data_IF_831027158857
#
_entry.id   IF_831027158857
#
_cell.length_a   1.000
_cell.length_b   1.000
_cell.length_c   1.000
_cell.angle_alpha   90.00
_cell.angle_beta   90.00
_cell.angle_gamma   90.00
#
_symmetry.space_group_name_H-M   'P 1'
#
loop_
_entity.id
_entity.type
_entity.pdbx_description
1 polymer ?
#
# COMPACT_ATOMS: atom_id res chain seq x y z
N UNK A 1 21.59 3.56 13.15
CA UNK A 1 21.60 3.35 14.09
C UNK A 1 21.18 4.38 14.91
N UNK A 2 20.18 4.68 16.21
CA UNK A 2 19.90 6.01 16.82
C UNK A 2 18.39 6.52 15.95
N UNK A 3 18.30 6.22 14.80
CA UNK A 3 16.71 6.22 14.19
C UNK A 3 15.81 6.22 15.14
N UNK A 4 15.27 4.94 15.86
CA UNK A 4 14.27 4.52 16.89
C UNK A 4 14.00 5.23 17.71
N UNK A 5 14.42 6.64 17.86
CA UNK A 5 15.08 7.75 19.24
C UNK A 5 15.04 9.13 18.10
N UNK A 6 15.13 9.20 16.83
CA UNK A 6 14.87 10.64 16.54
C UNK A 6 16.35 11.26 16.51
N UNK A 7 17.28 10.35 16.56
CA UNK A 7 19.17 11.21 16.69
C UNK A 7 19.17 11.67 15.72
N UNK A 8 19.91 13.50 16.22
CA UNK A 8 19.84 14.47 15.30
C UNK A 8 20.94 14.26 14.15
N UNK A 9 22.29 13.60 14.58
CA UNK A 9 23.34 12.80 14.20
C UNK A 9 23.47 11.74 13.30
N UNK A 10 24.09 11.84 12.26
CA UNK A 10 24.14 10.24 11.89
C UNK A 10 24.90 9.25 12.49
N UNK A 11 24.88 8.23 12.14
CA UNK A 11 25.35 7.06 13.04
C UNK A 11 27.41 7.68 12.67
N UNK A 12 27.83 7.23 13.71
CA UNK A 12 29.06 7.29 13.80
C UNK A 12 30.25 5.77 14.76
N UNK A 13 30.28 5.11 13.93
CA UNK A 13 30.73 4.04 14.57
C UNK A 13 31.90 4.14 15.70
N UNK A 14 32.29 5.40 15.64
CA UNK A 14 33.72 5.27 16.97
C UNK A 14 32.89 6.26 18.25
N UNK A 15 31.57 6.30 18.22
CA UNK A 15 31.34 7.20 19.44
C UNK A 15 29.82 5.87 19.48
N UNK A 16 29.24 6.49 20.55
CA UNK A 16 27.63 6.09 21.35
C UNK A 16 27.08 6.66 20.72
N UNK A 17 25.43 6.58 20.83
CA UNK A 17 24.57 7.02 20.66
C UNK A 17 23.77 8.44 21.59
N UNK A 18 23.29 9.13 20.85
CA UNK A 18 22.91 10.04 21.46
C UNK A 18 21.61 9.67 22.77
N UNK A 19 22.50 8.89 23.43
CA UNK A 19 21.25 8.30 24.76
C UNK A 19 20.91 9.66 25.50
N UNK A 20 21.31 10.97 25.87
CA UNK A 20 20.52 11.66 26.35
C UNK A 20 19.62 12.31 25.63
N UNK A 21 19.54 12.33 24.51
CA UNK A 21 18.00 12.59 23.68
C UNK A 21 16.52 12.09 24.34
N UNK A 22 16.89 10.50 25.19
CA UNK A 22 15.86 10.16 25.47
C UNK A 22 15.32 10.73 27.02
N UNK A 23 16.21 11.60 27.29
CA UNK A 23 15.69 12.63 28.41
C UNK A 23 14.02 13.85 27.83
N UNK A 24 14.26 13.77 26.87
CA UNK A 24 13.58 14.78 25.88
C UNK A 24 12.36 14.10 25.84
N UNK A 25 10.93 14.63 25.49
CA UNK A 25 9.91 13.66 25.26
C UNK A 25 9.35 13.15 23.71
N UNK A 26 9.60 14.06 22.81
CA UNK A 26 9.53 13.54 21.63
C UNK A 26 10.25 12.60 21.25
N UNK A 27 11.63 12.94 22.08
CA UNK A 27 12.60 11.64 21.58
C UNK A 27 11.97 10.23 22.13
N UNK A 28 11.61 10.21 23.79
CA UNK A 28 10.82 9.20 24.42
C UNK A 28 9.68 8.54 23.55
N UNK A 29 8.43 9.47 22.25
CA UNK A 29 7.85 9.16 21.79
C UNK A 29 7.82 8.64 20.85
N UNK A 30 8.73 8.62 20.07
CA UNK A 30 9.47 8.04 18.70
C UNK A 30 10.01 6.70 19.10
N UNK A 31 10.56 6.71 20.45
CA UNK A 31 11.02 5.51 20.64
C UNK A 31 9.72 4.49 21.03
N UNK A 32 9.21 5.35 21.69
CA UNK A 32 7.79 4.24 21.96
C UNK A 32 6.81 4.05 20.68
N UNK A 33 7.00 5.00 19.76
CA UNK A 33 6.39 4.76 18.49
C UNK A 33 7.00 3.69 17.48
N UNK A 34 8.34 3.13 17.71
CA UNK A 34 8.84 2.52 16.89
C UNK A 34 8.79 1.00 17.40
N UNK A 35 8.99 0.84 18.60
CA UNK A 35 8.57 -0.18 19.75
C UNK A 35 7.14 -0.81 19.54
N UNK A 36 6.32 0.21 19.30
CA UNK A 36 4.79 -0.49 19.22
C UNK A 36 4.68 -0.91 18.00
N UNK A 37 5.24 0.23 17.22
CA UNK A 37 5.35 -0.44 15.53
C UNK A 37 5.64 -1.90 15.23
N UNK A 38 6.88 -2.10 15.63
CA UNK A 38 7.68 -3.63 15.74
C UNK A 38 6.88 -4.76 16.05
N UNK A 39 6.13 -4.04 17.68
CA UNK A 39 5.30 -5.27 18.02
C UNK A 39 3.81 -5.47 17.23
N UNK A 40 3.54 -4.56 16.75
CA UNK A 40 2.17 -4.42 15.60
C UNK A 40 2.88 -5.49 14.61
N UNK A 41 4.07 -5.06 13.99
CA UNK A 41 4.32 -5.99 13.14
C UNK A 41 4.78 -7.34 13.07
N UNK A 42 5.09 -7.61 14.88
CA UNK A 42 5.67 -9.11 14.33
C UNK A 42 4.12 -9.93 14.92
N UNK A 43 3.18 -9.74 15.80
CA UNK A 43 1.63 -9.80 16.01
C UNK A 43 1.04 -9.82 14.63
N UNK A 44 0.86 -9.27 13.64
CA UNK A 44 -0.02 -9.32 12.62
C UNK A 44 1.02 -9.87 11.12
N UNK A 45 0.42 -11.07 11.00
CA UNK A 45 1.58 -12.42 10.26
C UNK A 45 0.65 -11.97 8.71
N UNK A 46 -0.69 -11.38 8.61
CA UNK A 46 -0.62 -10.38 7.36
C UNK A 46 0.67 -9.64 6.87
N UNK A 47 1.33 -8.85 7.67
CA UNK A 47 2.40 -8.23 7.26
C UNK A 47 3.82 -9.00 6.56
N UNK A 48 4.07 -9.86 7.37
CA UNK A 48 5.14 -10.59 7.24
C UNK A 48 5.16 -11.95 6.43
N UNK A 49 4.02 -12.68 6.73
CA UNK A 49 4.00 -14.06 6.80
C UNK A 49 4.63 -14.60 4.78
N UNK A 50 3.19 -13.65 3.91
CA UNK A 50 3.30 -13.74 2.65
C UNK A 50 4.28 -13.03 2.05
N UNK A 51 5.72 -12.64 2.39
CA UNK A 51 6.72 -11.43 2.11
C UNK A 51 7.31 -11.59 0.34
N UNK A 52 7.33 -13.06 0.16
CA UNK A 52 7.95 -13.52 -1.20
C UNK A 52 7.20 -13.56 -2.54
N UNK A 53 5.82 -13.34 -2.33
CA UNK A 53 5.07 -13.50 -3.57
C UNK A 53 3.88 -12.59 -3.43
N UNK A 54 3.26 -12.92 -4.67
CA UNK A 54 2.18 -11.55 -4.86
C UNK A 54 1.04 -12.04 -4.43
N UNK A 55 0.70 -13.09 -3.69
CA UNK A 55 -0.59 -13.65 -3.43
C UNK A 55 -0.28 -12.17 -1.97
N UNK A 56 0.29 -12.58 -1.25
CA UNK A 56 0.70 -11.21 0.17
C UNK A 56 0.64 -10.03 0.07
N UNK A 57 0.42 -9.39 -1.05
CA UNK A 57 0.13 -8.25 -1.30
C UNK A 57 -0.55 -7.42 -2.83
N UNK A 58 -1.37 -6.73 -2.88
CA UNK A 58 -2.75 -6.05 -3.85
C UNK A 58 -2.74 -4.14 -3.34
N UNK A 59 -2.25 -3.59 -4.48
CA UNK A 59 -2.66 -2.76 -4.02
C UNK A 59 -4.28 -2.29 -4.29
N UNK A 60 -4.74 -1.32 -3.66
CA UNK A 60 -5.73 -0.58 -3.51
C UNK A 60 -6.28 0.92 -4.03
N UNK A 61 -5.42 1.71 -3.95
CA UNK A 61 -4.84 3.14 -4.55
C UNK A 61 -3.52 3.11 -4.56
N UNK A 62 -3.23 3.46 -6.37
CA UNK A 62 -1.77 3.99 -6.25
C UNK A 62 -1.34 5.25 -6.90
N UNK A 63 -2.61 5.18 -7.89
CA UNK A 63 -2.39 6.52 -8.77
C UNK A 63 -3.18 7.89 -8.22
N UNK A 64 -3.52 8.10 -7.10
CA UNK A 64 -3.92 9.30 -6.41
C UNK A 64 -2.60 10.08 -6.35
N UNK A 65 -2.20 10.60 -7.18
CA UNK A 65 -0.93 11.87 -6.73
C UNK A 65 -1.66 12.87 -6.43
N UNK A 66 -3.19 13.35 -6.83
CA UNK A 66 -3.82 15.09 -6.69
C UNK A 66 -3.50 14.85 -5.08
N UNK A 67 -4.20 13.72 -4.31
CA UNK A 67 -4.32 13.69 -3.15
C UNK A 67 -3.07 13.46 -2.46
N UNK A 68 -2.14 12.77 -3.03
CA UNK A 68 -1.10 11.95 -2.48
C UNK A 68 -0.80 10.70 -1.16
N UNK A 69 -1.85 10.17 -1.83
CA UNK A 69 -2.53 8.92 -1.02
C UNK A 69 -2.28 7.59 -2.06
N UNK A 70 -1.78 6.96 -0.76
CA UNK A 70 -1.68 5.25 -0.98
C UNK A 70 -2.48 3.87 -0.31
N UNK A 71 -3.01 3.49 -0.83
CA UNK A 71 -3.76 2.60 -0.02
C UNK A 71 -3.27 0.95 -0.58
N UNK A 72 -2.72 0.09 0.12
CA UNK A 72 -2.55 -1.28 -0.39
C UNK A 72 -3.18 -2.39 0.61
N UNK A 73 -3.00 -3.58 0.22
CA UNK A 73 -3.57 -4.82 1.76
C UNK A 73 -2.50 -5.81 1.70
N UNK A 74 -1.78 -6.29 3.06
CA UNK A 74 -1.32 -7.36 2.77
C UNK A 74 -2.03 -8.30 3.90
N UNK A 75 -1.59 -9.75 3.07
CA UNK A 75 -2.90 -11.13 3.45
C UNK A 75 -1.75 -12.03 3.57
N UNK A 76 -2.46 -12.83 4.63
CA UNK A 76 -1.86 -13.85 5.48
C UNK A 76 -2.05 -14.99 4.73
N UNK A 77 -1.21 -16.54 4.74
CA UNK A 77 -1.98 -18.25 4.26
C UNK A 77 -3.07 -18.41 4.66
N UNK A 78 -3.74 -17.46 5.54
CA UNK A 78 -5.53 -17.92 6.51
C UNK A 78 -6.20 -17.42 5.44
N UNK A 79 -5.24 -16.04 4.56
CA UNK A 79 -6.33 -14.95 4.30
C UNK A 79 -6.80 -14.09 5.16
N UNK A 80 -6.56 -13.48 6.16
CA UNK A 80 -6.68 -12.55 6.99
C UNK A 80 -6.04 -11.34 6.51
N UNK A 81 -6.04 -10.40 6.24
CA UNK A 81 -5.51 -8.91 5.32
C UNK A 81 -5.39 -8.14 6.63
N UNK A 82 -4.61 -6.63 6.40
CA UNK A 82 -4.37 -5.61 6.76
C UNK A 82 -4.45 -4.79 5.86
N UNK A 83 -5.08 -3.69 5.63
CA UNK A 83 -4.89 -2.39 4.86
C UNK A 83 -4.53 -1.27 5.34
N UNK A 84 -3.27 -0.82 4.88
CA UNK A 84 -2.56 0.03 5.13
C UNK A 84 -2.88 1.25 3.95
N UNK A 85 -3.61 2.60 4.73
CA UNK A 85 -3.29 4.05 3.83
C UNK A 85 -2.69 4.94 4.17
N UNK A 86 -2.15 5.25 3.55
CA UNK A 86 -1.18 6.59 3.73
C UNK A 86 -1.31 7.66 3.42
N UNK A 87 -1.51 8.62 3.91
CA UNK A 87 -1.41 10.01 3.47
C UNK A 87 0.10 10.67 3.79
N UNK A 88 0.53 10.78 2.13
CA UNK A 88 1.58 11.90 2.24
C UNK A 88 1.78 13.51 2.48
N UNK A 89 0.97 14.15 2.86
CA UNK A 89 0.47 15.31 2.87
C UNK A 89 0.26 16.17 3.94
N UNK A 90 0.48 17.43 4.55
CA UNK A 90 0.56 18.03 5.44
C UNK A 90 -1.15 18.18 5.81
N UNK A 91 -1.70 17.76 4.99
CA UNK A 91 -3.39 18.20 5.32
C UNK A 91 -4.14 17.11 5.45
N UNK A 92 -4.85 16.80 6.63
CA UNK A 92 -6.22 16.09 7.03
C UNK A 92 -6.71 15.85 5.67
N UNK A 93 -7.48 14.53 5.38
CA UNK A 93 -8.22 14.52 4.37
C UNK A 93 -9.38 13.59 4.99
N UNK A 94 -10.98 14.60 4.66
CA UNK A 94 -11.90 14.22 5.53
C UNK A 94 -12.75 13.10 4.74
N UNK A 95 -13.35 12.06 4.98
CA UNK A 95 -14.43 11.35 3.82
C UNK A 95 -13.66 10.76 2.89
N UNK A 96 -12.21 10.40 2.48
CA UNK A 96 -11.72 10.22 1.68
C UNK A 96 -11.61 8.44 1.38
N UNK A 97 -12.68 8.07 0.68
CA UNK A 97 -13.02 6.79 0.49
C UNK A 97 -12.30 5.58 -0.14
N UNK A 98 -11.89 5.00 0.40
CA UNK A 98 -11.10 3.51 -0.41
C UNK A 98 -11.84 2.29 -0.38
N UNK A 99 -11.86 2.09 -1.80
CA UNK A 99 -12.45 0.23 -1.89
C UNK A 99 -11.83 -1.11 -1.18
N UNK A 100 -12.75 -1.20 -0.46
CA UNK A 100 -12.42 -2.63 0.07
C UNK A 100 -13.03 -4.13 -0.11
N UNK A 101 -12.60 -5.05 -0.32
CA UNK A 101 -13.14 -6.54 -0.73
C UNK A 101 -13.91 -6.73 -0.20
N UNK A 102 -14.00 -6.64 1.20
CA UNK A 102 -15.24 -7.27 1.83
C UNK A 102 -16.47 -6.39 2.41
N UNK A 103 -17.71 -6.47 2.22
CA UNK A 103 -18.41 -5.70 2.87
C UNK A 103 -18.84 -5.95 4.72
N UNK A 104 -18.92 -4.88 5.35
CA UNK A 104 -19.23 -5.17 6.61
C UNK A 104 -18.28 -3.69 7.94
N UNK A 105 -18.02 -4.65 8.73
CA UNK A 105 -17.15 -3.21 9.93
C UNK A 105 -15.81 -3.34 9.48
N UNK A 106 -15.13 -2.43 9.14
CA UNK A 106 -13.71 -2.33 9.69
C UNK A 106 -13.52 -1.61 11.04
N UNK A 107 -12.12 -2.17 11.50
CA UNK A 107 -11.83 -1.17 12.31
C UNK A 107 -10.66 -0.48 12.66
N UNK A 108 -9.51 0.65 12.86
CA UNK A 108 -8.59 1.22 12.82
C UNK A 108 -7.89 0.23 13.90
N UNK A 109 -6.53 -0.23 13.11
CA UNK A 109 -6.05 -1.15 14.58
C UNK A 109 -4.76 -0.77 15.08
N UNK A 110 -4.24 0.67 14.11
CA UNK A 110 -3.22 0.91 14.03
C UNK A 110 -2.90 2.20 13.57
N UNK A 111 -2.47 3.15 13.90
CA UNK A 111 -2.45 4.92 13.76
C UNK A 111 -1.18 5.46 13.43
N UNK A 112 -0.31 5.96 13.13
CA UNK A 112 1.23 6.63 13.46
C UNK A 112 0.58 8.51 14.11
N UNK A 113 -0.66 8.50 14.21
CA UNK A 113 -0.77 9.86 14.36
C UNK A 113 -1.53 9.77 15.56
N UNK A 114 -1.37 8.99 16.49
CA UNK A 114 -1.88 8.01 17.80
C UNK A 114 -1.05 9.27 18.90
N UNK A 115 -1.71 10.05 20.25
CA UNK A 115 -1.07 11.42 20.81
C UNK A 115 0.27 10.76 21.58
N UNK A 116 0.18 9.23 22.25
CA UNK A 116 1.48 8.46 22.72
C UNK A 116 2.28 8.51 21.73
N UNK A 117 2.17 8.90 20.24
CA UNK A 117 3.47 9.01 19.76
C UNK A 117 3.90 10.50 19.42
N UNK A 118 3.38 11.34 19.76
CA UNK A 118 3.15 12.58 19.14
C UNK A 118 2.38 13.15 17.92
N UNK A 119 1.14 12.51 17.53
CA UNK A 119 0.15 12.56 16.83
C UNK A 119 -0.50 13.90 17.35
N UNK A 120 -1.51 13.65 16.70
CA UNK A 120 -2.70 14.89 16.84
C UNK A 120 -3.74 13.77 17.33
N UNK A 121 -4.41 12.79 17.44
CA UNK A 121 -4.93 11.75 18.10
C UNK A 121 -5.99 11.39 17.19
N UNK A 122 -5.91 11.98 15.83
CA UNK A 122 -7.42 11.70 15.00
C UNK A 122 -7.26 9.95 14.73
N UNK A 123 -8.06 9.78 14.64
CA UNK A 123 -8.88 8.21 14.39
C UNK A 123 -10.06 8.07 14.05
N UNK A 124 -10.53 7.27 13.18
CA UNK A 124 -11.49 6.51 12.47
C UNK A 124 -12.49 5.88 13.43
N UNK A 125 -11.73 5.11 14.64
CA UNK A 125 -12.13 4.32 15.52
C UNK A 125 -12.45 2.70 14.88
N UNK A 126 -13.56 2.29 15.93
CA UNK A 126 -13.34 0.59 15.51
C UNK A 126 -14.81 -0.23 15.29
N UNK A 127 -15.69 1.10 14.40
CA UNK A 127 -16.91 0.54 13.48
C UNK A 127 -16.85 1.40 12.13
N UNK A 128 -16.30 1.50 11.03
CA UNK A 128 -16.69 2.03 10.23
C UNK A 128 -17.27 0.89 9.16
N UNK A 129 -18.03 1.48 8.58
CA UNK A 129 -18.89 0.86 7.85
C UNK A 129 -18.87 1.10 6.60
N UNK A 130 -18.98 -0.10 5.68
CA UNK A 130 -19.00 -0.01 4.10
C UNK A 130 -19.90 0.70 3.75
N UNK A 131 -19.29 1.07 2.45
CA UNK A 131 -21.00 1.86 1.45
C UNK A 131 -20.98 1.36 0.28
N UNK A 132 -22.45 0.63 0.23
CA UNK A 132 -22.17 0.50 -1.50
C UNK A 132 -21.88 1.13 -2.64
N UNK A 133 -21.07 1.78 -2.89
CA UNK A 133 -20.34 2.35 -3.94
C UNK A 133 -19.06 2.05 -4.59
N UNK A 134 -18.74 1.34 -5.48
CA UNK A 134 -18.17 0.97 -6.51
C UNK A 134 -16.78 2.01 -6.42
N UNK A 135 -15.44 1.43 -5.76
CA UNK A 135 -14.04 2.29 -5.76
C UNK A 135 -13.04 1.11 -6.10
N UNK A 136 -12.14 1.94 -6.58
CA UNK A 136 -10.61 1.10 -6.68
C UNK A 136 -10.72 -0.52 -7.21
N UNK A 137 -12.19 -0.67 -7.89
CA UNK A 137 -12.25 -2.20 -8.36
C UNK A 137 -12.79 -3.22 -7.78
N UNK A 138 -13.58 -2.69 -6.02
CA UNK A 138 -13.98 -3.11 -5.66
C UNK A 138 -15.79 -2.78 -5.35
N UNK A 139 -16.99 -3.41 -4.98
CA UNK A 139 -17.89 -3.29 -5.05
C UNK A 139 -18.82 -1.88 -3.94
N UNK A 140 -17.56 -2.05 -2.74
CA UNK A 140 -18.07 -1.06 -2.10
C UNK A 140 -16.51 -0.59 -1.56
N UNK A 141 -16.97 0.42 -0.71
CA UNK A 141 -15.79 1.36 -0.08
C UNK A 141 -16.02 1.94 1.45
N UNK A 142 -15.26 2.42 2.07
CA UNK A 142 -15.07 2.84 3.26
C UNK A 142 -14.31 4.25 3.52
N UNK A 143 -15.17 5.21 3.92
CA UNK A 143 -15.10 6.69 4.20
C UNK A 143 -14.45 6.62 5.21
N UNK A 144 -13.23 7.51 5.15
CA UNK A 144 -11.84 7.68 6.17
C UNK A 144 -11.85 8.99 6.54
N UNK A 145 -11.37 9.17 7.54
CA UNK A 145 -10.36 10.85 8.33
C UNK A 145 -8.93 10.17 8.23
N UNK A 146 -8.29 11.08 6.99
CA UNK A 146 -6.52 10.37 6.60
C UNK A 146 -6.24 11.56 7.56
N UNK A 147 -5.58 11.52 8.91
CA UNK A 147 -4.26 12.21 9.35
C UNK A 147 -3.47 13.05 8.74
N UNK A 148 -2.99 14.26 8.53
CA UNK A 148 -1.46 14.55 7.97
C UNK A 148 -0.60 13.48 8.08
N UNK A 149 0.18 13.56 6.96
CA UNK A 149 1.31 12.87 7.31
C UNK A 149 1.90 11.33 8.53
N UNK A 150 0.45 10.26 7.80
CA UNK A 150 0.22 9.57 8.58
C UNK A 150 0.19 8.34 7.89
N UNK A 151 0.16 7.44 8.77
CA UNK A 151 -0.27 5.71 8.12
C UNK A 151 -1.70 5.74 9.00
N UNK A 152 -2.39 4.73 8.62
CA UNK A 152 -3.49 4.13 9.68
C UNK A 152 -3.70 2.55 8.90
N UNK A 153 -3.89 1.92 9.51
CA UNK A 153 -3.97 0.49 9.49
C UNK A 153 -5.43 -0.48 9.65
N UNK A 154 -6.42 -0.88 8.83
CA UNK A 154 -7.45 -1.30 8.99
C UNK A 154 -7.22 -2.49 8.95
N UNK A 155 -8.90 -3.24 9.76
CA UNK A 155 -9.08 -4.50 9.82
C UNK A 155 -10.24 -4.62 9.39
N UNK A 156 -10.70 -5.80 9.05
CA UNK A 156 -12.26 -6.23 8.21
C UNK A 156 -12.74 -6.87 9.95
N UNK A 157 -13.76 -6.51 10.17
CA UNK A 157 -14.43 -7.82 11.61
C UNK A 157 -15.16 -8.40 10.85
N UNK A 158 -14.57 -9.39 10.21
CA UNK A 158 -15.35 -10.80 9.73
C UNK A 158 -15.81 -11.32 10.75
N UNK A 159 -17.66 -11.56 10.31
CA UNK A 159 -18.43 -13.13 11.33
C UNK A 159 -17.39 -14.26 10.72
N UNK A 160 -17.22 -15.13 11.96
CA UNK A 160 -16.52 -16.44 11.28
C UNK A 160 -17.07 -17.04 10.08
N UNK A 161 -16.34 -16.97 8.91
CA UNK A 161 -16.91 -17.64 7.41
C UNK A 161 -16.96 -19.08 7.88
N UNK A 162 -18.19 -19.90 7.54
CA UNK A 162 -18.21 -21.09 7.79
C UNK A 162 -17.31 -21.14 6.24
N UNK A 163 -16.67 -22.54 5.40
CA UNK A 163 -16.28 -22.72 4.72
C UNK A 163 -16.56 -22.73 3.79
N UNK A 164 -16.72 -21.95 2.65
CA UNK A 164 -16.54 -22.39 1.20
C UNK A 164 -17.13 -20.79 0.24
N UNK A 165 -16.11 -20.29 -0.55
CA UNK A 165 -15.75 -19.83 -1.57
C UNK A 165 -14.81 -19.97 -2.40
N UNK A 166 -14.25 -21.07 -3.01
CA UNK A 166 -12.94 -21.08 -3.80
C UNK A 166 -13.02 -19.70 -4.67
N UNK A 167 -11.45 -19.04 -4.87
CA UNK A 167 -11.37 -18.12 -5.37
C UNK A 167 -11.12 -18.38 -7.14
N UNK A 168 -12.14 -18.07 -7.93
CA UNK A 168 -12.25 -18.43 -9.30
C UNK A 168 -11.80 -17.17 -9.69
N UNK A 169 -10.23 -17.51 -10.33
CA UNK A 169 -9.16 -16.74 -10.97
C UNK A 169 -10.37 -16.92 -12.52
N UNK A 170 -10.18 -15.66 -12.79
CA UNK A 170 -10.83 -15.82 -14.27
C UNK A 170 -9.53 -15.10 -15.22
N UNK A 171 -8.69 -16.74 -15.23
CA UNK A 171 -7.44 -16.07 -16.43
C UNK A 171 -7.95 -15.50 -17.82
N UNK A 172 -7.06 -14.58 -18.19
CA UNK A 172 -7.54 -13.44 -19.43
C UNK A 172 -7.94 -14.65 -20.71
N UNK A 173 -8.85 -14.35 -21.31
CA UNK A 173 -9.05 -15.02 -22.46
C UNK A 173 -7.71 -14.95 -23.52
N UNK A 174 -7.43 -15.99 -24.20
CA UNK A 174 -6.29 -16.34 -25.28
C UNK A 174 -7.10 -14.86 -26.29
N UNK A 175 -6.21 -14.50 -26.45
CA UNK A 175 -6.23 -13.08 -28.04
C UNK A 175 -5.97 -14.20 -29.00
N UNK A 176 -6.70 -14.34 -29.80
CA UNK A 176 -6.09 -15.52 -30.85
C UNK A 176 -5.90 -14.29 -32.26
N UNK A 177 -4.69 -14.71 -32.58
CA UNK A 177 -4.33 -14.12 -33.56
C UNK A 177 -4.75 -14.56 -34.89
N UNK A 178 -5.79 -14.00 -35.42
CA UNK A 178 -5.84 -14.35 -37.18
C UNK A 178 -4.62 -13.89 -38.11
N UNK A 179 -4.29 -14.70 -38.60
CA UNK A 179 -2.84 -14.63 -39.32
C UNK A 179 -3.54 -14.51 -40.71
N UNK A 180 -3.21 -13.04 -41.25
CA UNK A 180 -3.84 -13.05 -42.81
C UNK A 180 -3.05 -13.76 -43.41
N UNK A 181 -2.92 -14.04 -44.44
CA UNK A 181 -2.11 -14.44 -45.39
C UNK A 181 -2.48 -13.88 -46.63
N UNK A 182 -1.76 -12.75 -47.56
CA UNK A 182 -1.54 -12.28 -48.45
C UNK A 182 -0.78 -12.43 -49.03
N UNK A 183 -0.69 -13.04 -50.34
CA UNK A 183 -0.22 -13.84 -51.52
C UNK A 183 0.75 -12.35 -52.23
N UNK A 184 1.51 -13.74 -52.86
CA UNK A 184 2.96 -13.08 -53.41
C UNK A 184 2.28 -12.15 -54.50
N UNK A 185 3.12 -11.24 -55.02
CA UNK A 185 3.66 -10.64 -56.16
C UNK A 185 4.58 -10.02 -56.64
N UNK A 186 5.91 -10.95 -57.45
CA UNK A 186 6.73 -10.61 -57.98
C UNK A 186 6.44 -9.29 -58.61
N UNK A 187 7.40 -8.86 -59.07
CA UNK A 187 7.96 -7.93 -60.35
C UNK A 187 8.95 -7.34 -60.22
N UNK A 188 10.06 -7.94 -61.18
CA UNK A 188 11.46 -7.97 -61.60
C UNK A 188 11.69 -6.43 -61.88
N UNK A 189 13.28 -6.00 -61.79
CA UNK A 189 13.87 -5.15 -62.96
C UNK A 189 14.20 -4.10 -62.10
N UNK A 190 15.36 -3.06 -62.31
CA UNK A 190 16.48 -2.95 -62.68
C UNK A 190 17.60 -1.92 -62.51
N UNK A 191 18.79 -2.37 -62.24
CA UNK A 191 19.87 -1.61 -61.95
C UNK A 191 19.85 -0.41 -62.54
N UNK A 192 20.54 0.44 -61.55
CA UNK A 192 21.60 1.54 -62.48
C UNK A 192 22.84 1.93 -61.11
N UNK A 193 24.25 1.79 -61.61
CA UNK A 193 24.86 2.40 -60.60
C UNK A 193 24.88 4.02 -61.31
N UNK A 194 25.23 5.20 -59.95
CA UNK A 194 26.14 6.10 -60.05
C UNK A 194 26.57 6.45 -59.10
N UNK A 195 28.06 6.63 -59.33
CA UNK A 195 29.13 7.09 -58.43
C UNK A 195 29.14 8.47 -58.44
N UNK A 196 29.63 9.10 -56.98
CA UNK A 196 30.71 10.04 -57.56
C UNK A 196 30.37 10.93 -55.90
N UNK A 197 31.25 11.58 -55.13
CA UNK A 197 32.46 12.40 -54.83
C UNK A 197 31.72 13.44 -53.98
N UNK A 198 31.96 13.16 -52.68
CA UNK A 198 33.25 14.77 -52.21
C UNK A 198 32.88 16.03 -52.61
N UNK A 199 33.10 16.45 -51.33
CA UNK A 199 34.04 18.03 -50.87
C UNK A 199 33.16 17.67 -49.20
#
# INVERSE_FOLDING_TARGET
MGTEFCQFIEWNYEQELDWLLLAYPFHQKAKHFFQSLNHFYLNTPSLWEVDFSWEGFSWIAHDDNEQSVIAFRRIDKSGHEIIAVCNFVPVQREHYCIGVPFAGTYEEVFTTDAEEFGGNGITNGNAIKTIDEPMHGFEQCIPLTLPPLSVIYLKCKRRKQTKAAAHTDKTPTKVTKTVRKTADKKTKTTDKKTKKKAD
#
